data_IF_031110917191
#
_entry.id   IF_031110917191
#
_cell.length_a   1.000
_cell.length_b   1.000
_cell.length_c   1.000
_cell.angle_alpha   90.00
_cell.angle_beta   90.00
_cell.angle_gamma   90.00
#
_symmetry.space_group_name_H-M   'P 1'
#
loop_
_entity.id
_entity.type
_entity.pdbx_description
1 polymer ?
#
# COMPACT_ATOMS: atom_id res chain seq x y z
N UNK A 1 9.97 15.88 -23.31
CA UNK A 1 10.25 16.19 -21.63
C UNK A 1 9.04 15.72 -21.37
N UNK A 2 9.19 14.56 -20.54
CA UNK A 2 8.07 13.98 -20.16
C UNK A 2 7.76 14.62 -19.09
N UNK A 3 6.52 14.82 -18.74
CA UNK A 3 5.62 15.68 -17.91
C UNK A 3 6.03 14.27 -16.34
N UNK A 4 6.81 14.39 -16.11
CA UNK A 4 6.81 13.18 -14.78
C UNK A 4 5.51 13.85 -13.91
N UNK A 5 4.26 12.84 -13.94
CA UNK A 5 3.16 12.78 -13.08
C UNK A 5 3.23 13.52 -11.99
N UNK A 6 3.48 14.51 -11.19
CA UNK A 6 3.84 14.84 -9.63
C UNK A 6 3.16 14.05 -9.06
N UNK A 7 1.59 13.85 -9.79
CA UNK A 7 0.75 13.03 -8.65
C UNK A 7 1.22 11.64 -8.40
N UNK A 8 2.03 10.63 -9.53
CA UNK A 8 2.80 9.49 -9.89
C UNK A 8 3.72 9.50 -8.19
N UNK A 9 4.39 9.86 -8.87
CA UNK A 9 5.91 9.89 -7.65
C UNK A 9 4.85 10.55 -5.53
N UNK A 10 4.36 11.25 -5.72
CA UNK A 10 3.55 11.63 -4.66
C UNK A 10 2.52 10.52 -4.44
N UNK A 11 1.82 9.87 -4.81
CA UNK A 11 1.24 8.52 -4.99
C UNK A 11 2.20 7.23 -4.65
N UNK A 12 3.60 7.23 -5.04
CA UNK A 12 4.02 6.19 -4.74
C UNK A 12 4.95 6.10 -3.19
N UNK A 13 5.14 7.37 -3.55
CA UNK A 13 5.86 8.27 -2.03
C UNK A 13 5.28 7.73 -0.54
N UNK A 14 3.96 7.68 -0.88
CA UNK A 14 2.81 7.76 0.02
C UNK A 14 2.53 6.70 0.20
N UNK A 15 2.80 5.69 -0.60
CA UNK A 15 2.42 3.84 -0.24
C UNK A 15 3.43 3.21 -0.21
N UNK A 16 4.61 3.79 -0.47
CA UNK A 16 6.03 3.34 0.76
C UNK A 16 6.00 3.87 1.68
N UNK A 17 6.00 4.97 2.03
CA UNK A 17 5.68 5.24 3.35
C UNK A 17 4.91 4.68 4.57
N UNK A 18 3.69 4.54 3.74
CA UNK A 18 2.23 3.31 4.35
C UNK A 18 3.16 1.41 4.60
N UNK A 19 3.93 1.37 3.41
CA UNK A 19 4.63 -0.04 3.78
C UNK A 19 5.62 -0.29 5.06
N UNK A 20 6.30 1.00 4.57
CA UNK A 20 7.33 0.94 5.78
C UNK A 20 6.87 1.61 7.32
N UNK A 21 5.65 1.72 7.41
CA UNK A 21 5.38 2.22 9.23
C UNK A 21 4.58 0.94 9.64
N UNK A 22 4.23 -0.52 8.29
CA UNK A 22 3.34 -1.47 8.84
C UNK A 22 4.89 -2.35 9.91
N UNK A 23 4.38 -3.09 11.05
CA UNK A 23 4.94 -4.11 11.52
C UNK A 23 4.85 -5.44 10.72
N UNK A 24 6.38 -5.93 10.78
CA UNK A 24 6.74 -7.23 9.80
C UNK A 24 5.75 -8.36 9.87
N UNK A 25 5.02 -8.23 11.07
CA UNK A 25 3.97 -9.41 11.24
C UNK A 25 2.65 -9.20 10.24
N UNK A 26 2.29 -7.85 10.07
CA UNK A 26 1.35 -7.34 9.39
C UNK A 26 1.75 -7.36 7.79
N UNK A 27 2.84 -6.87 7.49
CA UNK A 27 3.35 -7.27 6.20
C UNK A 27 3.49 -8.74 5.72
N UNK A 28 3.93 -9.52 6.66
CA UNK A 28 3.36 -11.16 6.05
C UNK A 28 2.46 -11.89 5.97
N UNK A 29 0.94 -10.91 6.45
CA UNK A 29 -0.52 -11.43 6.68
C UNK A 29 -0.65 -10.66 5.29
N UNK A 30 0.07 -9.35 5.00
CA UNK A 30 -0.67 -8.78 3.65
C UNK A 30 -0.38 -9.52 2.47
N UNK A 31 0.98 -9.91 2.61
CA UNK A 31 1.91 -11.03 1.34
C UNK A 31 0.94 -11.72 1.07
N UNK A 32 0.65 -12.92 2.17
CA UNK A 32 -0.41 -14.36 2.08
C UNK A 32 -1.71 -13.61 1.50
N UNK A 33 -2.24 -12.60 2.06
CA UNK A 33 -3.92 -12.00 1.07
C UNK A 33 -3.72 -12.10 -0.06
N UNK A 34 -2.50 -11.44 -0.54
CA UNK A 34 -2.42 -10.95 -1.98
C UNK A 34 -1.83 -12.14 -2.52
N UNK A 35 -1.05 -12.99 -2.28
CA UNK A 35 -1.11 -14.52 -2.82
C UNK A 35 -2.69 -15.42 -2.87
N UNK A 36 -3.47 -15.25 -1.91
CA UNK A 36 -4.68 -15.89 -1.92
C UNK A 36 -5.44 -15.15 -2.70
N UNK A 37 -5.05 -13.90 -3.79
CA UNK A 37 -6.07 -13.45 -4.27
C UNK A 37 -7.15 -12.35 -3.74
N UNK A 38 -6.70 -11.84 -2.38
CA UNK A 38 -7.73 -11.09 -1.52
C UNK A 38 -6.92 -9.67 -1.61
N UNK A 39 -7.01 -8.84 -2.35
CA UNK A 39 -6.54 -7.53 -2.77
C UNK A 39 -7.50 -6.51 -1.58
N UNK A 40 -8.69 -6.68 -1.85
CA UNK A 40 -9.54 -5.68 -0.98
C UNK A 40 -9.47 -5.68 0.76
N UNK A 41 -9.16 -7.60 1.09
CA UNK A 41 -8.56 -7.28 2.38
C UNK A 41 -7.15 -7.07 2.76
N UNK A 42 -6.19 -7.11 1.67
CA UNK A 42 -4.92 -6.84 2.35
C UNK A 42 -5.09 -5.09 2.48
N UNK A 43 -5.94 -4.40 1.44
CA UNK A 43 -5.96 -3.15 1.30
C UNK A 43 -6.17 -2.51 2.78
N UNK A 44 -7.37 -3.49 3.06
CA UNK A 44 -8.48 -3.06 4.89
C UNK A 44 -7.38 -3.25 5.76
N UNK A 45 -6.09 -4.28 5.73
CA UNK A 45 -5.15 -4.59 7.09
C UNK A 45 -4.07 -3.55 6.98
N UNK A 46 -3.64 -3.24 5.67
CA UNK A 46 -2.66 -2.49 5.91
C UNK A 46 -3.10 -0.97 6.26
N UNK A 47 -4.16 -0.52 5.84
CA UNK A 47 -5.19 1.03 6.23
C UNK A 47 -5.19 0.82 7.86
N UNK A 48 -6.03 -0.65 8.21
CA UNK A 48 -6.40 -0.10 9.44
C UNK A 48 -5.20 -0.35 10.73
N UNK A 49 -3.53 -0.97 10.03
CA UNK A 49 -2.45 -0.96 10.76
C UNK A 49 -1.82 0.27 10.61
N UNK A 50 -1.66 0.80 9.68
CA UNK A 50 -1.26 1.92 9.10
C UNK A 50 -1.02 3.42 10.40
N UNK A 51 -2.81 3.03 10.52
CA UNK A 51 -3.16 4.54 11.17
C UNK A 51 -3.45 5.60 10.59
N UNK A 52 -4.03 6.85 11.23
CA UNK A 52 -4.78 7.70 10.53
C UNK A 52 -3.69 8.55 9.99
N UNK A 53 -2.64 8.55 9.51
CA UNK A 53 -2.00 9.31 9.05
C UNK A 53 -1.43 8.98 7.71
N UNK A 54 -1.90 7.68 7.24
CA UNK A 54 -2.14 6.87 5.99
C UNK A 54 -3.71 7.00 5.59
N UNK A 55 -4.06 7.69 4.43
CA UNK A 55 -4.93 7.56 3.57
C UNK A 55 -5.66 6.19 2.87
N UNK A 56 -6.90 5.77 2.74
CA UNK A 56 -7.23 5.05 2.59
C UNK A 56 -6.30 4.50 1.02
N UNK A 57 -6.12 5.42 -0.07
CA UNK A 57 -5.75 5.42 -0.71
C UNK A 57 -3.99 5.59 -0.93
N UNK A 58 -3.67 5.40 -0.36
CA UNK A 58 -1.87 4.67 -0.08
C UNK A 58 -2.10 3.46 -0.14
N UNK A 59 -2.88 2.89 1.20
CA UNK A 59 -3.21 1.56 0.94
C UNK A 59 -3.57 0.39 -0.10
N UNK A 60 -4.01 1.28 -0.84
CA UNK A 60 -4.72 0.75 -2.40
C UNK A 60 -3.72 0.79 -3.56
N UNK A 61 -2.84 2.12 -3.57
CA UNK A 61 -1.76 1.93 -4.20
C UNK A 61 -0.55 0.90 -3.59
N UNK A 62 -0.27 0.81 -2.41
CA UNK A 62 0.70 0.40 -2.07
C UNK A 62 0.08 -1.71 -2.54
N UNK A 63 -1.11 -1.80 -2.55
CA UNK A 63 -1.57 -3.46 -2.81
C UNK A 63 -0.79 -3.66 -4.21
N UNK A 64 -1.40 -2.21 -5.07
CA UNK A 64 -1.22 -2.45 -6.74
C UNK A 64 0.17 -2.22 -6.93
N UNK A 65 1.20 -1.88 -6.44
CA UNK A 65 3.36 -2.49 -6.56
C UNK A 65 2.98 -3.73 -6.45
N UNK A 66 2.12 -4.71 -5.89
CA UNK A 66 2.76 -5.96 -6.01
C UNK A 66 2.09 -6.64 -7.00
N UNK A 67 1.40 -6.16 -7.95
CA UNK A 67 0.67 -6.94 -9.35
C UNK A 67 1.42 -6.20 -10.52
N UNK A 68 2.28 -5.55 -10.45
CA UNK A 68 3.27 -5.19 -11.79
C UNK A 68 4.38 -6.03 -12.05
#
# INVERSE_FOLDING_TARGET
>A
MDEIDVDAEGRDAAALALLESLPDEVLAELMDLLVEGRPVRAAKLAHDASGPDHPLSAAIWAIGMFEN
#
